data_IF_287924495496
#
_entry.id   IF_287924495496
#
_cell.length_a   1.000
_cell.length_b   1.000
_cell.length_c   1.000
_cell.angle_alpha   90.00
_cell.angle_beta   90.00
_cell.angle_gamma   90.00
#
_symmetry.space_group_name_H-M   'P 1'
#
loop_
_entity.id
_entity.type
_entity.pdbx_description
1 polymer ?
#
# COMPACT_ATOMS: atom_id res chain seq x y z
N UNK A 1 24.61 33.79 -4.53
CA UNK A 1 23.62 32.68 -4.65
C UNK A 1 23.83 31.65 -3.20
N UNK A 2 25.29 31.81 -2.68
CA UNK A 2 26.09 31.30 -1.76
C UNK A 2 25.41 31.33 -0.37
N UNK A 3 24.92 32.21 -0.02
CA UNK A 3 24.49 32.94 1.26
C UNK A 3 23.28 32.20 1.70
N UNK A 4 22.28 31.84 1.16
CA UNK A 4 21.22 31.06 0.99
C UNK A 4 21.19 29.36 1.42
N UNK A 5 21.96 28.75 0.75
CA UNK A 5 23.27 27.65 1.38
C UNK A 5 23.08 26.73 2.62
N UNK A 6 23.60 28.30 3.55
CA UNK A 6 23.82 27.98 4.83
C UNK A 6 23.12 28.54 5.55
N UNK A 7 21.63 29.00 5.51
CA UNK A 7 20.57 29.29 6.61
C UNK A 7 19.74 27.47 6.60
N UNK A 8 20.16 27.18 5.42
CA UNK A 8 18.98 25.67 5.55
C UNK A 8 20.07 24.71 6.31
N UNK A 9 21.35 24.93 7.08
CA UNK A 9 21.87 24.06 8.17
C UNK A 9 21.06 24.28 9.34
N UNK A 10 20.34 23.59 9.96
CA UNK A 10 19.86 23.41 11.14
C UNK A 10 21.17 23.50 12.31
N UNK A 11 21.16 24.45 13.39
CA UNK A 11 22.24 24.64 14.51
C UNK A 11 22.23 23.63 15.75
N UNK A 12 21.39 22.57 15.05
CA UNK A 12 21.51 21.05 15.92
C UNK A 12 22.41 20.38 15.08
N UNK A 13 23.55 20.24 16.04
CA UNK A 13 24.75 19.29 15.24
C UNK A 13 24.20 17.95 15.33
N UNK A 14 25.20 17.38 14.34
CA UNK A 14 25.27 16.35 13.99
C UNK A 14 25.86 14.99 15.18
N UNK A 15 25.68 15.67 16.59
CA UNK A 15 26.71 14.82 17.36
C UNK A 15 26.06 14.43 18.93
N UNK A 16 24.72 14.88 19.17
CA UNK A 16 23.80 14.60 20.13
C UNK A 16 22.76 13.72 19.11
N UNK A 17 22.66 12.77 18.28
CA UNK A 17 20.95 12.34 18.19
C UNK A 17 20.94 11.39 19.40
N UNK A 18 19.99 11.18 20.18
CA UNK A 18 19.37 9.93 20.68
C UNK A 18 18.78 8.80 19.79
N UNK A 19 19.48 7.41 20.58
CA UNK A 19 19.19 6.38 20.01
C UNK A 19 17.56 6.55 19.53
N UNK A 20 16.77 6.97 20.14
CA UNK A 20 15.29 7.17 20.42
C UNK A 20 14.89 8.45 18.88
N UNK A 21 15.50 9.03 18.78
CA UNK A 21 15.26 9.66 17.55
C UNK A 21 15.78 9.12 16.33
N UNK A 22 16.33 8.32 15.70
CA UNK A 22 16.86 7.42 14.81
C UNK A 22 16.10 6.19 15.08
N UNK A 23 15.58 5.84 16.12
CA UNK A 23 14.28 4.77 16.12
C UNK A 23 13.08 5.30 15.84
N UNK A 24 12.41 6.60 16.44
CA UNK A 24 11.49 7.19 15.70
C UNK A 24 11.29 7.33 14.46
N UNK A 25 12.69 7.54 13.69
CA UNK A 25 12.74 8.31 12.26
C UNK A 25 12.80 6.80 11.52
N UNK A 26 13.30 5.54 12.30
CA UNK A 26 12.97 4.42 11.29
C UNK A 26 11.64 4.22 11.63
N UNK A 27 10.81 3.38 12.12
CA UNK A 27 9.31 3.86 12.63
C UNK A 27 8.74 4.33 11.65
N UNK A 28 8.93 5.55 11.45
CA UNK A 28 8.24 7.10 10.64
C UNK A 28 8.42 6.10 9.02
N UNK A 29 9.68 5.62 8.94
CA UNK A 29 9.95 5.64 7.07
C UNK A 29 9.79 4.47 7.16
N UNK A 30 9.27 3.43 7.79
CA UNK A 30 8.50 2.04 7.75
C UNK A 30 7.28 1.94 7.85
N UNK A 31 7.08 2.86 8.13
CA UNK A 31 4.99 2.94 7.85
C UNK A 31 4.38 1.92 8.29
N UNK A 32 4.77 1.44 10.36
CA UNK A 32 4.97 0.29 10.70
C UNK A 32 3.09 0.30 10.48
N UNK A 33 2.47 1.35 11.05
CA UNK A 33 1.02 0.98 10.59
C UNK A 33 0.36 0.47 9.39
N UNK A 34 1.05 0.65 8.17
CA UNK A 34 0.41 -0.31 6.67
C UNK A 34 0.69 -1.25 6.63
N UNK A 35 2.03 -1.54 7.44
CA UNK A 35 2.57 -3.11 7.33
C UNK A 35 1.48 -3.60 8.34
N UNK A 36 1.29 -3.21 9.37
CA UNK A 36 0.44 -4.02 10.32
C UNK A 36 -0.76 -4.25 9.91
N UNK A 37 -0.92 -3.65 9.00
CA UNK A 37 -2.47 -3.82 8.27
C UNK A 37 -2.35 -4.68 7.57
N UNK A 38 -1.55 -5.06 6.44
CA UNK A 38 -1.11 -6.02 5.64
C UNK A 38 -0.70 -7.48 6.35
N UNK A 39 0.00 -7.39 7.37
CA UNK A 39 0.35 -8.73 8.12
C UNK A 39 -1.23 -9.25 9.03
N UNK A 40 -2.26 -8.03 9.79
CA UNK A 40 -3.45 -8.66 9.64
C UNK A 40 -3.91 -9.16 8.41
N UNK A 41 -4.43 -8.38 7.61
CA UNK A 41 -5.11 -9.19 6.25
C UNK A 41 -4.36 -10.61 5.79
N UNK A 42 -3.12 -11.02 6.14
CA UNK A 42 -3.06 -12.19 5.66
C UNK A 42 -3.05 -13.01 6.81
N UNK A 43 -3.48 -12.59 7.98
CA UNK A 43 -3.99 -13.24 8.71
C UNK A 43 -5.57 -13.66 8.76
N UNK A 44 -6.33 -13.01 8.43
CA UNK A 44 -7.81 -12.85 8.20
C UNK A 44 -8.09 -13.34 7.08
N UNK A 45 -7.54 -13.42 6.29
CA UNK A 45 -7.08 -14.12 4.69
C UNK A 45 -7.11 -15.78 4.72
N UNK A 46 -6.11 -15.80 5.72
CA UNK A 46 -5.65 -17.18 5.70
C UNK A 46 -6.88 -18.20 6.56
N UNK A 47 -7.47 -17.20 7.55
CA UNK A 47 -8.65 -17.61 8.80
C UNK A 47 -10.07 -18.15 7.87
N UNK A 48 -10.07 -16.90 7.40
CA UNK A 48 -11.46 -16.62 6.68
C UNK A 48 -12.15 -17.27 5.52
N UNK A 49 -10.96 -16.52 4.78
CA UNK A 49 -11.18 -16.31 2.34
C UNK A 49 -10.87 -17.99 2.72
N UNK A 50 -9.48 -18.51 2.77
CA UNK A 50 -9.10 -20.06 2.49
C UNK A 50 -9.16 -21.45 2.99
N UNK A 51 -10.04 -21.25 3.15
CA UNK A 51 -10.94 -22.24 4.26
C UNK A 51 -12.00 -22.80 3.64
N UNK A 52 -12.00 -24.54 3.60
CA UNK A 52 -13.28 -24.93 3.59
C UNK A 52 -14.00 -25.47 4.58
N UNK A 53 -15.09 -24.18 5.39
CA UNK A 53 -15.15 -23.81 6.39
C UNK A 53 -15.65 -25.32 7.43
N UNK A 54 -15.42 -24.77 8.74
CA UNK A 54 -15.41 -23.73 9.79
C UNK A 54 -13.78 -22.91 9.17
N UNK A 55 -13.91 -21.87 9.82
CA UNK A 55 -12.53 -20.81 9.73
C UNK A 55 -11.60 -21.87 10.80
N UNK A 56 -10.57 -21.87 10.47
CA UNK A 56 -9.44 -22.50 11.40
C UNK A 56 -7.98 -21.59 11.94
N UNK A 57 -8.51 -21.66 13.01
CA UNK A 57 -7.77 -20.71 14.00
C UNK A 57 -6.33 -20.83 14.55
N UNK A 58 -6.01 -22.27 14.13
CA UNK A 58 -4.54 -23.05 14.40
C UNK A 58 -3.13 -22.17 13.52
N UNK A 59 -3.63 -21.55 12.65
CA UNK A 59 -2.76 -20.99 11.82
C UNK A 59 -2.12 -19.15 12.39
N UNK A 60 -2.97 -19.22 13.59
CA UNK A 60 -2.21 -18.34 14.40
C UNK A 60 -0.75 -18.30 15.35
N UNK A 61 -0.79 -19.89 15.33
CA UNK A 61 0.26 -20.42 16.25
C UNK A 61 1.54 -21.17 15.11
N UNK A 62 1.29 -21.31 13.71
CA UNK A 62 1.62 -21.70 13.51
C UNK A 62 3.02 -21.29 12.95
N UNK A 63 4.46 -21.59 13.26
CA UNK A 63 5.61 -21.07 13.27
C UNK A 63 6.19 -20.66 11.49
N UNK A 64 5.85 -21.24 10.90
CA UNK A 64 6.30 -21.41 9.29
C UNK A 64 5.67 -20.10 8.74
N UNK A 65 3.87 -19.87 9.27
CA UNK A 65 3.07 -19.01 8.86
C UNK A 65 3.53 -17.91 9.03
N UNK A 66 4.06 -17.84 10.74
CA UNK A 66 4.58 -16.59 11.33
C UNK A 66 5.97 -15.84 10.57
N UNK A 67 6.57 -17.12 10.03
CA UNK A 67 8.19 -16.88 9.38
C UNK A 67 7.99 -15.87 7.75
N UNK A 68 6.93 -16.25 7.15
CA UNK A 68 6.26 -15.63 6.06
C UNK A 68 5.67 -14.49 5.99
N UNK A 69 4.87 -14.10 7.40
CA UNK A 69 4.08 -12.72 7.69
C UNK A 69 5.47 -11.33 8.36
N UNK A 70 6.28 -12.58 8.77
CA UNK A 70 7.60 -11.68 9.34
C UNK A 70 8.48 -11.14 7.86
N UNK A 71 8.93 -12.34 7.17
CA UNK A 71 9.51 -11.80 5.87
C UNK A 71 8.57 -10.89 4.71
N UNK A 72 6.84 -10.64 4.88
CA UNK A 72 6.43 -9.80 4.43
C UNK A 72 6.90 -8.29 4.74
N UNK A 73 6.96 -8.75 6.15
CA UNK A 73 6.82 -7.06 7.10
C UNK A 73 8.21 -6.27 6.72
N UNK A 74 9.45 -7.84 6.83
CA UNK A 74 10.82 -7.35 6.21
C UNK A 74 10.81 -6.17 4.59
N UNK A 75 10.43 -7.02 4.10
CA UNK A 75 10.29 -6.71 2.49
C UNK A 75 9.40 -5.50 2.32
N UNK A 76 8.61 -5.46 2.80
CA UNK A 76 7.75 -4.30 2.69
C UNK A 76 8.60 -2.89 3.22
N UNK A 77 9.11 -3.14 4.38
CA UNK A 77 9.76 -2.32 5.31
C UNK A 77 10.93 -1.70 4.44
N UNK A 78 11.56 -2.39 4.26
CA UNK A 78 12.54 -2.60 2.65
C UNK A 78 12.09 -1.95 1.90
N UNK A 79 10.84 -1.97 1.17
CA UNK A 79 10.07 -1.13 -0.30
C UNK A 79 9.91 -0.12 0.13
N UNK A 80 9.62 0.51 1.65
CA UNK A 80 9.74 1.73 2.32
C UNK A 80 10.68 2.63 2.07
N UNK A 81 12.08 1.71 2.66
CA UNK A 81 13.00 2.53 2.82
C UNK A 81 13.91 2.91 1.26
N UNK A 82 13.70 1.62 0.30
CA UNK A 82 14.22 2.40 -1.03
C UNK A 82 13.20 3.68 -1.55
N UNK A 83 12.11 3.27 -1.52
CA UNK A 83 11.47 4.62 -1.59
C UNK A 83 11.79 5.96 -1.71
N UNK A 84 11.58 5.70 -0.18
CA UNK A 84 12.69 6.82 0.68
C UNK A 84 13.69 7.49 -0.21
N UNK A 85 14.69 6.64 -0.56
CA UNK A 85 16.21 6.30 -1.09
C UNK A 85 16.13 7.15 -2.34
N UNK A 86 14.78 6.84 -3.40
CA UNK A 86 14.82 7.66 -4.45
C UNK A 86 14.35 9.12 -4.04
N UNK A 87 13.39 9.24 -3.24
CA UNK A 87 12.37 10.08 -3.32
C UNK A 87 12.80 11.40 -2.01
N UNK A 88 13.70 10.99 -1.78
CA UNK A 88 15.02 12.08 -0.86
C UNK A 88 14.75 13.84 -1.17
N UNK A 89 14.78 13.86 -2.41
CA UNK A 89 14.56 15.62 -2.88
C UNK A 89 12.98 15.82 -3.41
N UNK A 90 12.10 15.03 -3.31
CA UNK A 90 10.41 14.89 -3.58
C UNK A 90 10.26 15.16 -2.13
N UNK A 91 10.59 14.33 -0.83
CA UNK A 91 9.63 14.66 0.35
C UNK A 91 10.01 15.50 1.21
N UNK A 92 11.41 16.30 0.95
CA UNK A 92 11.70 17.46 1.30
C UNK A 92 10.55 18.52 1.33
N UNK A 93 10.06 18.69 0.36
CA UNK A 93 9.18 19.96 -0.42
C UNK A 93 7.81 19.69 0.34
N UNK A 94 7.36 18.19 0.04
CA UNK A 94 5.62 17.57 -0.37
C UNK A 94 5.22 17.87 1.21
N UNK A 95 6.36 17.19 1.87
CA UNK A 95 6.17 16.79 3.39
C UNK A 95 7.24 17.25 4.57
N UNK A 96 8.06 18.26 4.88
CA UNK A 96 8.53 19.14 4.92
C UNK A 96 9.38 18.71 6.81
N UNK A 97 8.15 18.51 7.02
CA UNK A 97 8.48 17.75 8.72
C UNK A 97 8.83 16.45 8.48
N UNK A 98 7.72 15.51 7.94
CA UNK A 98 8.42 14.12 7.67
C UNK A 98 9.54 14.22 7.57
N UNK A 99 10.20 14.80 6.14
CA UNK A 99 11.16 14.13 6.00
C UNK A 99 12.45 14.98 6.57
N UNK A 100 12.00 15.56 7.29
CA UNK A 100 13.22 16.39 8.72
C UNK A 100 13.44 15.10 9.55
N UNK A 101 12.42 14.63 9.98
CA UNK A 101 12.26 13.45 10.18
C UNK A 101 13.42 12.20 10.17
N UNK A 102 12.67 11.94 8.52
CA UNK A 102 13.04 10.48 7.95
C UNK A 102 14.73 11.10 7.49
N UNK A 103 15.02 11.89 7.12
CA UNK A 103 16.56 13.04 6.75
C UNK A 103 17.30 12.16 7.91
N UNK A 104 17.20 11.80 9.53
CA UNK A 104 18.16 11.46 10.25
C UNK A 104 19.10 10.19 9.84
N UNK A 105 18.58 9.84 8.93
CA UNK A 105 19.17 8.58 8.36
C UNK A 105 19.96 8.32 7.18
N UNK A 106 21.49 8.33 6.93
CA UNK A 106 22.46 8.44 6.49
C UNK A 106 22.07 8.05 4.73
N UNK A 107 22.37 8.53 3.28
CA UNK A 107 21.69 7.21 2.39
C UNK A 107 22.77 6.10 2.51
N UNK A 108 23.88 5.60 2.96
CA UNK A 108 24.91 4.84 3.12
C UNK A 108 23.92 3.82 4.23
N UNK A 109 23.26 3.97 4.77
CA UNK A 109 22.87 3.72 6.27
C UNK A 109 21.58 3.16 5.57
N UNK A 110 20.54 3.65 4.84
CA UNK A 110 19.19 3.86 4.03
C UNK A 110 19.58 1.89 3.29
N UNK A 111 20.91 2.17 2.40
CA UNK A 111 20.64 1.17 1.58
C UNK A 111 21.37 0.01 2.13
N UNK A 112 22.15 0.16 3.45
CA UNK A 112 22.80 -0.82 4.24
C UNK A 112 21.17 -1.96 4.69
N UNK A 113 20.83 -1.24 5.60
CA UNK A 113 19.19 -1.85 5.87
C UNK A 113 18.59 -2.07 4.76
N UNK A 114 18.02 -1.25 3.41
CA UNK A 114 17.23 -2.16 2.31
C UNK A 114 18.02 -3.53 2.07
N UNK A 115 19.33 -3.55 1.57
CA UNK A 115 19.57 -4.99 1.49
C UNK A 115 19.17 -5.87 2.90
N UNK A 116 20.01 -5.50 4.14
CA UNK A 116 20.12 -6.49 5.38
C UNK A 116 18.16 -7.02 5.50
N UNK A 117 17.11 -6.62 5.30
CA UNK A 117 16.22 -6.60 5.32
C UNK A 117 15.93 -7.53 4.15
N UNK A 118 16.15 -7.51 3.39
CA UNK A 118 15.50 -8.29 1.57
C UNK A 118 16.28 -9.42 2.33
N UNK A 119 17.35 -9.63 2.70
CA UNK A 119 18.73 -10.58 2.37
C UNK A 119 17.79 -11.60 3.56
N UNK A 120 17.71 -11.15 5.22
CA UNK A 120 17.15 -11.57 5.91
C UNK A 120 15.39 -12.24 5.37
N UNK A 121 14.72 -11.69 5.04
CA UNK A 121 13.53 -12.22 4.24
C UNK A 121 13.85 -12.82 3.07
N UNK A 122 14.50 -13.04 2.64
CA UNK A 122 14.65 -14.16 1.64
C UNK A 122 15.29 -15.46 2.08
N UNK A 123 16.29 -15.42 3.01
CA UNK A 123 17.07 -16.49 3.99
C UNK A 123 15.82 -17.38 4.40
N UNK A 124 14.93 -16.31 5.16
CA UNK A 124 14.26 -16.61 6.21
C UNK A 124 12.94 -17.65 5.39
N UNK A 125 12.81 -17.16 4.19
CA UNK A 125 11.59 -17.65 3.70
C UNK A 125 12.07 -18.96 2.94
N UNK A 126 13.21 -19.05 2.43
CA UNK A 126 14.25 -20.15 2.10
C UNK A 126 14.05 -21.48 3.11
N UNK A 127 13.90 -21.08 4.14
CA UNK A 127 13.97 -22.14 5.30
C UNK A 127 12.61 -22.63 5.53
N UNK A 128 11.21 -21.97 4.93
CA UNK A 128 10.18 -22.66 5.23
C UNK A 128 10.18 -22.99 3.92
N UNK A 129 10.27 -22.97 2.57
CA UNK A 129 10.26 -23.47 1.28
C UNK A 129 11.27 -22.91 0.05
N UNK A 130 11.59 -23.62 -0.91
CA UNK A 130 12.45 -23.11 -2.03
C UNK A 130 11.40 -21.91 -2.78
N UNK A 131 10.01 -22.31 -2.83
CA UNK A 131 9.31 -21.87 -3.82
C UNK A 131 8.68 -19.90 -2.62
N UNK A 132 8.84 -19.86 -1.59
CA UNK A 132 8.61 -19.06 -0.81
C UNK A 132 10.10 -18.26 -0.83
N UNK A 133 11.17 -18.73 -1.05
CA UNK A 133 12.27 -18.18 -1.28
C UNK A 133 11.99 -17.58 -3.05
N UNK A 134 11.98 -17.68 -3.68
CA UNK A 134 12.08 -17.47 -4.86
C UNK A 134 10.84 -15.95 -4.57
N UNK A 135 9.41 -16.40 -4.73
CA UNK A 135 8.68 -15.62 -4.20
C UNK A 135 8.71 -13.98 -3.62
N UNK A 136 9.77 -13.91 -2.62
CA UNK A 136 10.28 -13.04 -1.61
C UNK A 136 10.98 -12.33 -2.41
N UNK A 137 12.32 -12.84 -3.22
CA UNK A 137 13.20 -12.49 -3.81
C UNK A 137 12.84 -11.63 -5.06
N UNK A 138 11.93 -12.24 -5.83
CA UNK A 138 10.62 -11.83 -6.80
C UNK A 138 10.09 -10.28 -5.72
N UNK A 139 9.88 -10.86 -5.16
CA UNK A 139 8.89 -9.01 -4.35
C UNK A 139 9.73 -7.86 -4.12
N UNK A 140 11.21 -8.67 -3.65
CA UNK A 140 12.22 -7.40 -3.17
C UNK A 140 12.46 -7.17 -4.53
N UNK A 141 12.97 -7.66 -5.75
CA UNK A 141 12.97 -7.02 -7.11
C UNK A 141 12.02 -5.95 -7.37
N UNK A 142 10.27 -6.72 -7.22
CA UNK A 142 9.31 -5.53 -8.03
C UNK A 142 8.99 -4.52 -6.85
N UNK A 143 9.86 -4.36 -5.76
CA UNK A 143 9.65 -2.92 -5.18
C UNK A 143 11.15 -2.11 -5.80
N UNK A 144 12.22 -2.68 -5.33
CA UNK A 144 12.82 -1.91 -6.28
C UNK A 144 12.83 -1.29 -7.58
N UNK A 145 12.22 -2.35 -8.38
CA UNK A 145 12.06 -2.03 -9.86
C UNK A 145 10.84 -0.67 -9.85
N UNK A 146 9.71 -1.03 -9.22
CA UNK A 146 9.00 0.44 -8.90
C UNK A 146 9.83 1.32 -8.77
N UNK A 147 10.17 1.26 -7.60
CA UNK A 147 11.10 2.56 -6.98
C UNK A 147 11.91 3.25 -7.84
N UNK A 148 12.55 2.45 -8.52
CA UNK A 148 13.78 2.92 -9.35
C UNK A 148 12.97 3.61 -10.90
N UNK A 149 12.34 2.71 -11.94
CA UNK A 149 11.66 3.16 -12.93
C UNK A 149 10.43 3.35 -13.35
N UNK A 150 9.29 2.24 -12.63
CA UNK A 150 8.08 2.50 -12.84
C UNK A 150 7.67 3.72 -12.98
N UNK A 151 7.41 4.11 -11.27
CA UNK A 151 7.26 5.09 -10.66
C UNK A 151 7.26 6.58 -10.96
N UNK A 152 8.18 6.74 -12.45
CA UNK A 152 8.54 8.17 -13.32
C UNK A 152 7.60 8.08 -14.66
N UNK A 153 6.68 6.78 -15.06
CA UNK A 153 5.59 6.98 -15.79
C UNK A 153 4.40 6.87 -15.38
N UNK A 154 3.89 8.16 -15.73
CA UNK A 154 2.20 8.50 -15.40
C UNK A 154 1.54 7.56 -15.54
N UNK A 155 0.51 7.23 -14.80
CA UNK A 155 -0.61 5.78 -15.06
C UNK A 155 0.22 4.55 -14.55
N UNK A 156 1.27 4.14 -15.15
CA UNK A 156 2.13 3.10 -14.94
C UNK A 156 2.27 3.04 -13.12
N UNK A 157 2.92 3.89 -12.88
CA UNK A 157 2.75 4.28 -11.19
C UNK A 157 1.71 4.07 -10.42
N UNK A 158 1.02 4.45 -10.77
CA UNK A 158 -0.34 4.26 -10.30
C UNK A 158 -0.80 2.55 -10.11
N UNK A 159 -0.66 2.21 -11.51
CA UNK A 159 -1.05 1.01 -11.53
C UNK A 159 -0.13 -0.06 -11.02
N UNK A 160 1.23 0.37 -11.06
CA UNK A 160 2.25 -0.76 -10.72
C UNK A 160 2.24 -1.12 -9.07
N UNK A 161 1.70 0.44 -8.70
CA UNK A 161 2.24 0.45 -6.77
C UNK A 161 1.06 -0.08 -6.44
N UNK A 162 -0.53 -0.31 -7.15
CA UNK A 162 -1.69 -1.40 -6.60
C UNK A 162 -1.29 -2.53 -6.61
N UNK A 163 -0.73 -2.94 -7.88
CA UNK A 163 -0.26 -4.20 -8.55
C UNK A 163 0.66 -4.78 -6.98
N UNK A 164 1.72 -4.00 -6.63
CA UNK A 164 2.81 -4.25 -5.88
C UNK A 164 2.21 -4.88 -4.29
N UNK A 165 1.42 -3.79 -3.91
CA UNK A 165 0.73 -3.48 -2.68
C UNK A 165 0.04 -4.61 -2.37
N UNK A 166 -0.89 -5.54 -3.53
CA UNK A 166 -1.63 -7.12 -3.20
C UNK A 166 -0.83 -7.56 -3.48
N UNK A 167 0.34 -7.63 -4.05
CA UNK A 167 1.62 -9.31 -3.86
C UNK A 167 1.84 -9.83 -2.32
N UNK A 168 1.83 -9.18 -1.52
CA UNK A 168 1.95 -9.96 0.17
C UNK A 168 0.81 -10.90 0.56
N UNK A 169 -0.29 -10.56 -0.21
CA UNK A 169 -1.22 -11.32 0.64
C UNK A 169 -1.24 -12.34 -0.58
N UNK A 170 -0.51 -12.70 -1.56
CA UNK A 170 -0.34 -13.87 -2.35
C UNK A 170 0.57 -14.62 -1.34
N UNK A 171 1.11 -14.15 -0.15
CA UNK A 171 2.28 -14.79 0.48
C UNK A 171 1.45 -15.82 1.02
N UNK A 172 0.13 -16.18 1.03
CA UNK A 172 -0.99 -16.94 1.81
C UNK A 172 -0.98 -18.23 1.21
N UNK A 173 -0.53 -18.36 0.03
CA UNK A 173 -0.96 -19.15 -1.06
C UNK A 173 0.11 -20.52 -0.77
N UNK A 174 1.14 -19.99 -0.40
CA UNK A 174 2.21 -20.92 0.27
C UNK A 174 2.06 -22.22 1.67
N UNK A 175 0.60 -21.29 1.82
CA UNK A 175 0.65 -22.18 3.07
C UNK A 175 -0.81 -23.00 2.83
N UNK A 176 -2.14 -22.26 1.80
CA UNK A 176 -3.52 -22.37 1.90
C UNK A 176 -3.74 -22.76 0.11
N UNK A 177 -4.28 -23.60 -0.15
CA UNK A 177 -4.71 -23.68 -1.65
C UNK A 177 -5.98 -22.72 -1.77
N UNK A 178 -6.01 -22.43 -3.21
CA UNK A 178 -6.96 -21.86 -3.37
C UNK A 178 -8.45 -22.42 -3.41
N UNK A 179 -9.28 -22.22 -2.47
CA UNK A 179 -10.52 -23.05 -2.65
C UNK A 179 -11.56 -22.38 -3.56
N UNK A 180 -11.90 -21.14 -3.82
CA UNK A 180 -12.58 -20.59 -4.63
C UNK A 180 -12.10 -19.59 -5.37
N UNK A 181 -11.79 -19.70 -6.69
CA UNK A 181 -10.84 -18.69 -7.58
C UNK A 181 -11.27 -17.46 -8.13
N UNK A 182 -12.62 -17.56 -8.54
CA UNK A 182 -13.81 -16.73 -9.08
C UNK A 182 -13.53 -15.91 -7.33
N UNK A 183 -13.91 -16.41 -6.44
CA UNK A 183 -13.97 -15.31 -5.38
C UNK A 183 -12.65 -14.34 -4.87
N UNK A 184 -11.62 -15.27 -5.06
CA UNK A 184 -9.96 -14.30 -5.37
C UNK A 184 -10.13 -13.61 -5.67
N UNK A 185 -10.17 -13.75 -6.98
CA UNK A 185 -10.08 -12.66 -8.18
C UNK A 185 -11.01 -11.30 -7.93
N UNK A 186 -12.27 -11.69 -7.66
CA UNK A 186 -13.69 -10.71 -7.53
C UNK A 186 -12.35 -9.40 -6.43
N UNK A 187 -12.59 -9.91 -5.47
CA UNK A 187 -12.28 -9.52 -4.08
C UNK A 187 -10.62 -8.82 -4.25
N UNK A 188 -9.71 -9.47 -5.10
CA UNK A 188 -8.62 -9.27 -5.79
C UNK A 188 -8.61 -8.21 -6.37
N UNK A 189 -9.49 -7.96 -7.69
CA UNK A 189 -9.87 -6.85 -8.56
C UNK A 189 -10.14 -5.66 -7.90
N UNK A 190 -11.42 -5.88 -6.90
CA UNK A 190 -11.84 -4.84 -5.62
C UNK A 190 -10.85 -3.87 -5.36
N UNK A 191 -9.93 -4.43 -4.61
CA UNK A 191 -8.66 -3.98 -3.76
C UNK A 191 -7.90 -3.51 -4.63
N UNK A 192 -7.31 -4.38 -5.90
CA UNK A 192 -6.81 -3.50 -6.99
C UNK A 192 -7.35 -2.13 -7.21
N UNK A 193 -8.30 -2.25 -7.89
CA UNK A 193 -9.02 -0.99 -8.54
C UNK A 193 -8.92 0.01 -6.93
N UNK A 194 -9.42 -0.56 -6.38
CA UNK A 194 -9.39 0.49 -4.91
C UNK A 194 -8.33 1.05 -4.39
N UNK A 195 -6.96 0.14 -4.50
CA UNK A 195 -5.47 1.22 -4.66
C UNK A 195 -5.01 1.68 -5.53
N UNK A 196 -5.61 0.97 -7.12
CA UNK A 196 -5.28 2.13 -8.10
C UNK A 196 -6.34 3.78 -8.00
N UNK A 197 -7.44 4.25 -7.56
CA UNK A 197 -8.33 5.37 -7.22
C UNK A 197 -7.29 5.73 -6.07
N UNK A 198 -7.03 4.95 -4.84
CA UNK A 198 -6.07 5.62 -4.08
C UNK A 198 -4.95 6.26 -4.27
N UNK A 199 -4.30 5.74 -5.29
CA UNK A 199 -2.83 6.05 -5.63
C UNK A 199 -3.01 7.91 -7.07
N UNK A 200 -4.20 7.59 -7.31
CA UNK A 200 -4.73 8.48 -7.97
C UNK A 200 -5.02 9.72 -7.70
N UNK A 201 -5.59 9.75 -6.70
CA UNK A 201 -6.46 11.03 -5.74
C UNK A 201 -5.40 11.54 -5.26
N UNK A 202 -3.91 10.80 -4.97
CA UNK A 202 -2.69 11.72 -3.99
C UNK A 202 -2.31 12.36 -4.87
N UNK A 203 -2.14 11.80 -5.61
CA UNK A 203 -1.53 12.41 -7.36
C UNK A 203 -2.12 13.98 -7.75
N UNK A 204 -3.64 13.54 -7.28
CA UNK A 204 -4.81 15.01 -7.63
C UNK A 204 -3.74 15.92 -6.65
N UNK A 205 -4.08 15.40 -5.22
CA UNK A 205 -3.92 16.20 -4.26
C UNK A 205 -2.66 16.62 -4.22
N UNK A 206 -1.51 15.97 -4.51
CA UNK A 206 -0.22 16.60 -4.69
C UNK A 206 0.21 17.76 -5.88
N UNK A 207 -0.49 17.49 -6.81
CA UNK A 207 -0.03 18.26 -7.94
C UNK A 207 0.32 19.26 -8.01
N UNK A 208 -0.06 20.50 -7.48
CA UNK A 208 0.99 21.58 -7.69
C UNK A 208 2.65 21.45 -6.85
N UNK A 209 2.85 21.12 -5.78
CA UNK A 209 3.90 20.54 -5.43
C UNK A 209 5.00 19.43 -6.76
N UNK A 210 4.13 18.65 -7.30
CA UNK A 210 4.94 17.74 -8.08
C UNK A 210 4.78 18.75 -9.04
N UNK A 211 4.28 19.76 -9.50
CA UNK A 211 4.45 20.63 -10.68
C UNK A 211 5.84 21.68 -10.75
N UNK A 212 5.71 21.67 -9.10
CA UNK A 212 6.91 23.21 -9.20
C UNK A 212 8.29 22.12 -9.61
N UNK A 213 8.37 20.50 -9.16
CA UNK A 213 9.86 20.26 -8.78
C UNK A 213 9.88 18.92 -10.42
N UNK A 214 9.23 19.33 -11.50
CA UNK A 214 9.14 18.44 -13.14
C UNK A 214 8.43 17.25 -12.58
N UNK A 215 7.86 16.82 -11.55
CA UNK A 215 7.42 15.89 -11.45
C UNK A 215 6.29 15.42 -12.75
N UNK A 216 6.69 13.94 -13.71
CA UNK A 216 5.23 13.70 -14.18
C UNK A 216 4.56 12.63 -13.70
N UNK A 217 3.40 13.09 -12.65
CA UNK A 217 1.97 12.58 -12.68
C UNK A 217 1.14 12.94 -13.46
N UNK A 218 0.09 11.80 -13.08
CA UNK A 218 -0.54 12.12 -13.73
C UNK A 218 -1.68 13.38 -14.27
N UNK A 219 -1.76 14.43 -12.88
CA UNK A 219 -2.30 15.63 -13.23
C UNK A 219 -1.29 16.56 -13.84
N UNK A 220 -0.27 16.53 -13.74
CA UNK A 220 0.71 17.55 -14.17
C UNK A 220 0.62 17.25 -15.62
N UNK A 221 0.90 15.91 -16.19
CA UNK A 221 0.66 15.26 -17.83
C UNK A 221 -0.30 15.73 -18.43
N UNK A 222 -1.52 14.93 -17.66
CA UNK A 222 -2.77 15.45 -18.63
C UNK A 222 -3.72 16.11 -17.81
N UNK A 223 -3.04 17.45 -17.03
CA UNK A 223 -4.47 17.75 -16.30
C UNK A 223 -5.10 17.47 -15.62
N UNK A 224 -5.49 18.42 -14.38
CA UNK A 224 -6.52 18.07 -13.33
C UNK A 224 -7.74 17.41 -13.84
N UNK A 225 -8.43 17.90 -14.71
CA UNK A 225 -9.70 17.16 -15.23
C UNK A 225 -9.90 15.94 -15.75
N UNK A 226 -9.09 15.61 -16.67
CA UNK A 226 -8.83 14.28 -17.20
C UNK A 226 -7.94 13.43 -16.51
N UNK A 227 -7.17 13.89 -15.41
CA UNK A 227 -6.64 12.91 -14.04
C UNK A 227 -8.10 12.60 -12.74
N UNK A 228 -8.79 13.76 -12.74
CA UNK A 228 -10.01 13.43 -12.08
C UNK A 228 -11.26 12.22 -12.85
N UNK A 229 -11.41 13.02 -14.42
CA UNK A 229 -12.06 11.89 -14.84
C UNK A 229 -11.38 10.68 -14.82
N UNK A 230 -10.29 9.96 -15.22
CA UNK A 230 -9.72 8.97 -15.05
C UNK A 230 -10.02 8.08 -13.44
N UNK A 231 -9.14 9.20 -12.89
CA UNK A 231 -9.81 8.67 -11.31
C UNK A 231 -11.55 8.01 -11.31
N UNK A 232 -12.48 9.02 -11.80
CA UNK A 232 -13.68 8.40 -11.30
C UNK A 232 -13.54 7.21 -12.18
N UNK A 233 -13.43 7.12 -13.49
CA UNK A 233 -13.93 5.93 -14.03
C UNK A 233 -12.56 4.56 -13.33
N UNK A 234 -11.43 4.68 -12.53
CA UNK A 234 -11.75 3.34 -11.82
C UNK A 234 -11.98 3.39 -10.59
N UNK A 235 -12.30 4.57 -10.32
CA UNK A 235 -13.54 4.23 -8.97
C UNK A 235 -15.01 3.89 -9.50
N UNK A 236 -15.55 3.98 -10.48
CA UNK A 236 -16.26 3.17 -11.27
C UNK A 236 -16.55 1.66 -11.33
N UNK A 237 -15.04 1.41 -11.89
CA UNK A 237 -14.60 -0.06 -11.88
C UNK A 237 -14.63 -0.70 -10.35
N UNK A 238 -14.11 -0.19 -9.45
CA UNK A 238 -13.88 -0.64 -8.25
C UNK A 238 -15.38 -1.05 -7.95
N UNK A 239 -16.55 -0.10 -8.29
CA UNK A 239 -17.78 0.22 -7.98
C UNK A 239 -18.45 -1.29 -8.45
N UNK A 240 -17.99 -1.90 -9.81
CA UNK A 240 -18.52 -2.45 -10.88
C UNK A 240 -17.88 -3.80 -9.41
N UNK A 241 -16.81 -3.94 -9.32
CA UNK A 241 -15.76 -5.01 -9.05
C UNK A 241 -16.90 -5.36 -7.03
N UNK A 242 -17.78 -4.38 -7.06
CA UNK A 242 -18.67 -5.02 -5.71
C UNK A 242 -19.84 -5.48 -5.96
N UNK A 243 -20.56 -5.13 -7.41
CA UNK A 243 -21.38 -5.73 -7.57
C UNK A 243 -20.81 -7.45 -7.97
N UNK A 244 -19.74 -7.71 -8.40
CA UNK A 244 -19.29 -8.73 -8.98
C UNK A 244 -19.31 -9.98 -7.76
N UNK A 245 -18.74 -8.96 -6.37
CA UNK A 245 -18.59 -9.63 -5.47
C UNK A 245 -19.83 -9.95 -4.02
N UNK A 246 -20.74 -9.46 -4.89
CA UNK A 246 -21.82 -9.15 -3.90
C UNK A 246 -23.06 -10.79 -4.13
N UNK A 247 -22.59 -11.16 -5.67
CA UNK A 247 -22.64 -12.74 -5.91
C UNK A 247 -22.06 -13.76 -5.28
N UNK A 248 -21.14 -13.51 -4.54
CA UNK A 248 -20.35 -14.79 -4.24
C UNK A 248 -20.26 -14.70 -2.55
N UNK A 249 -20.67 -13.15 -2.09
CA UNK A 249 -20.99 -12.74 -0.25
C UNK A 249 -22.55 -13.25 -0.63
N UNK A 250 -23.58 -13.70 -0.89
CA UNK A 250 -24.74 -13.72 -0.94
C UNK A 250 -25.48 -14.76 0.22
N UNK A 251 -25.62 -14.22 1.44
CA UNK A 251 -26.15 -15.05 2.46
C UNK A 251 -25.26 -14.96 3.68
N UNK A 252 -23.97 -14.14 3.83
CA UNK A 252 -22.93 -14.05 4.77
C UNK A 252 -23.54 -12.32 4.92
N UNK A 253 -22.53 -11.88 6.63
CA UNK A 253 -23.18 -10.89 6.86
C UNK A 253 -21.98 -9.65 6.20
N UNK A 254 -20.78 -10.10 4.86
CA UNK A 254 -20.13 -9.32 4.59
C UNK A 254 -20.74 -8.57 3.54
N UNK A 255 -21.91 -9.20 3.15
CA UNK A 255 -22.67 -8.83 2.43
C UNK A 255 -23.15 -7.48 2.15
N UNK A 256 -23.53 -6.67 3.39
CA UNK A 256 -23.37 -5.70 4.03
C UNK A 256 -22.45 -4.34 3.68
N UNK A 257 -20.76 -5.03 3.60
CA UNK A 257 -20.13 -4.30 3.56
C UNK A 257 -19.75 -4.01 2.04
N UNK A 258 -19.90 -4.43 1.49
CA UNK A 258 -19.76 -4.26 0.18
C UNK A 258 -20.95 -4.11 -0.67
N UNK A 259 -22.20 -3.91 -0.11
CA UNK A 259 -23.24 -3.04 -0.60
C UNK A 259 -23.07 -1.19 -0.12
N UNK A 260 -22.43 -1.13 1.02
CA UNK A 260 -22.30 0.08 1.50
C UNK A 260 -21.15 0.40 0.60
N UNK A 261 -19.81 0.28 0.72
CA UNK A 261 -18.78 0.19 -0.18
C UNK A 261 -19.08 0.23 -1.61
N UNK A 262 -20.09 -0.46 -2.44
CA UNK A 262 -20.54 -0.29 -3.53
C UNK A 262 -20.98 1.39 -4.10
N UNK A 263 -22.33 1.71 -2.79
CA UNK A 263 -22.62 2.93 -3.08
C UNK A 263 -22.18 4.33 -2.70
N UNK A 264 -21.00 3.82 -1.55
CA UNK A 264 -20.10 4.83 -1.32
C UNK A 264 -19.13 5.70 -2.86
N UNK A 265 -18.60 4.44 -3.23
CA UNK A 265 -17.54 4.35 -4.80
C UNK A 265 -18.23 4.80 -5.90
N UNK A 266 -19.85 5.02 -5.73
CA UNK A 266 -20.54 5.31 -6.92
C UNK A 266 -20.73 6.83 -6.80
N UNK A 267 -21.16 7.04 -5.73
CA UNK A 267 -20.88 8.31 -4.99
C UNK A 267 -19.57 9.31 -5.26
N UNK A 268 -19.02 8.44 -4.80
CA UNK A 268 -17.31 9.00 -4.97
C UNK A 268 -16.83 9.62 -6.50
N UNK A 269 -17.63 8.37 -7.21
CA UNK A 269 -17.85 8.74 -8.87
C UNK A 269 -18.05 9.71 -9.42
N UNK A 270 -19.40 9.80 -9.21
CA UNK A 270 -20.40 11.51 -9.70
C UNK A 270 -19.23 12.56 -8.83
N UNK A 271 -19.11 12.55 -7.50
CA UNK A 271 -18.35 13.72 -7.02
C UNK A 271 -17.50 14.20 -7.70
N UNK A 272 -16.55 13.35 -8.28
CA UNK A 272 -15.19 13.74 -9.13
C UNK A 272 -15.80 14.15 -10.68
N UNK A 273 -16.67 13.73 -10.64
CA UNK A 273 -17.07 14.30 -12.02
C UNK A 273 -17.76 15.00 -12.09
N UNK A 274 -18.67 15.54 -11.54
CA UNK A 274 -19.61 17.03 -11.01
C UNK A 274 -18.56 18.33 -10.24
N UNK A 275 -17.71 18.00 -9.29
CA UNK A 275 -16.95 18.45 -8.39
C UNK A 275 -15.74 18.34 -8.36
N UNK A 276 -14.79 18.25 -9.49
CA UNK A 276 -13.96 18.04 -9.40
C UNK A 276 -12.22 18.79 -8.24
N UNK A 277 -12.95 18.90 -6.92
CA UNK A 277 -11.84 20.15 -5.91
C UNK A 277 -11.35 19.33 -4.92
N UNK A 278 -10.37 20.28 -4.38
CA UNK A 278 -9.14 19.71 -3.62
C UNK A 278 -9.93 19.12 -2.57
N UNK A 279 -11.16 19.47 -1.73
CA UNK A 279 -11.94 19.03 -1.17
C UNK A 279 -12.68 17.36 -1.11
N UNK A 280 -13.02 17.42 -2.70
CA UNK A 280 -13.52 16.14 -3.14
C UNK A 280 -12.50 15.19 -2.99
N UNK A 281 -11.36 15.44 -3.26
CA UNK A 281 -10.19 14.65 -3.75
C UNK A 281 -9.69 14.07 -1.93
N UNK A 282 -9.50 15.08 -1.55
CA UNK A 282 -9.22 14.18 0.12
C UNK A 282 -10.27 13.81 1.13
N UNK A 283 -11.91 14.02 0.76
CA UNK A 283 -12.72 13.13 1.50
C UNK A 283 -13.05 11.64 0.35
N UNK A 284 -13.05 11.49 -0.60
CA UNK A 284 -12.54 10.33 -1.22
C UNK A 284 -11.71 9.70 -1.00
N UNK A 285 -10.54 10.31 -0.81
CA UNK A 285 -9.13 9.39 -0.76
C UNK A 285 -9.12 8.70 1.23
N UNK A 286 -9.50 9.61 1.81
CA UNK A 286 -10.11 9.85 3.38
C UNK A 286 -10.68 8.29 3.48
N UNK A 287 -12.20 8.54 2.11
CA UNK A 287 -13.18 7.22 2.57
C UNK A 287 -12.65 6.14 1.72
N UNK A 288 -11.85 6.11 0.88
CA UNK A 288 -11.22 4.71 0.31
C UNK A 288 -10.65 3.94 1.60
N UNK A 289 -9.99 4.71 2.02
CA UNK A 289 -8.51 4.59 3.56
C UNK A 289 -9.39 3.90 4.63
N UNK A 290 -10.81 4.27 4.29
CA UNK A 290 -11.79 3.83 5.98
C UNK A 290 -12.59 2.47 5.19
N UNK A 291 -12.95 2.43 4.07
CA UNK A 291 -13.13 1.44 3.12
C UNK A 291 -11.95 0.41 3.32
N UNK A 292 -10.85 0.85 3.10
CA UNK A 292 -9.89 -0.67 3.09
C UNK A 292 -9.91 -1.11 4.36
N UNK A 293 -9.82 0.01 5.63
CA UNK A 293 -9.56 -0.39 7.30
C UNK A 293 -10.78 -1.46 7.81
N UNK A 294 -11.71 -0.96 7.28
CA UNK A 294 -13.56 -1.57 7.73
C UNK A 294 -13.57 -2.59 6.51
N UNK A 295 -13.02 -2.55 5.44
CA UNK A 295 -13.41 -4.25 5.13
C UNK A 295 -12.45 -5.31 5.57
N UNK A 296 -11.10 -4.69 5.89
CA UNK A 296 -10.17 -5.68 6.42
C UNK A 296 -10.86 -6.29 8.02
N UNK A 297 -11.71 -5.56 8.44
CA UNK A 297 -12.34 -5.55 10.08
C UNK A 297 -13.85 -6.29 9.75
N UNK A 298 -13.81 -6.51 8.36
CA UNK A 298 -15.04 -6.96 7.92
C UNK A 298 -15.03 -8.55 7.64
N UNK A 299 -14.27 -8.94 7.14
CA UNK A 299 -13.48 -10.27 6.58
C UNK A 299 -14.06 -11.57 7.90
N UNK A 300 -14.33 -11.22 8.81
CA UNK A 300 -14.49 -12.06 9.75
C UNK A 300 -16.15 -12.05 9.78
N UNK A 301 -16.68 -11.39 9.40
CA UNK A 301 -18.31 -11.50 8.83
C UNK A 301 -19.11 -12.42 7.57
N UNK A 302 -17.67 -12.87 7.00
CA UNK A 302 -17.80 -14.02 5.71
C UNK A 302 -18.48 -15.75 6.09
N UNK A 303 -17.88 -15.34 7.29
CA UNK A 303 -18.66 -16.97 8.33
C UNK A 303 -20.11 -16.65 9.56
N UNK A 304 -20.16 -15.66 9.24
CA UNK A 304 -21.71 -15.02 10.05
C UNK A 304 -22.71 -14.93 8.65
N UNK A 305 -23.86 -15.95 8.91
CA UNK A 305 -25.30 -15.73 8.45
C UNK A 305 -25.63 -14.33 8.21
N UNK A 306 -26.35 -14.15 6.94
CA UNK A 306 -26.95 -12.87 6.87
C UNK A 306 -28.71 -13.46 7.00
#
# INVERSE_FOLDING_TARGET
MDRARKSLRSPLGESRMTILAKIVSLLSLTRVYNIALIAAAQYLSCIFFFTSRPPDFSELTDPHFFVLVVCTWMTIAAGYIINFFYDKNKDLVNSPVKSRIDGFVSQATTLKLYLTLNALAVAASLFVSLRSGVFFAGFAFLLWFYSHKLKKIPLVSNLSLAAVAIVPLFAVFFYRKIVDTQVVVSHGLFLFFLLVAMSMLNDLNNRRGDAVFGYRTLPVVWGERAAASAAAAVLAAAAACTAAVLVFERGNAFFLYFLVAGAGLLCGTVALLVWPADRAFRTILVGIKLLILVGLLCIPLRVVPL
#
